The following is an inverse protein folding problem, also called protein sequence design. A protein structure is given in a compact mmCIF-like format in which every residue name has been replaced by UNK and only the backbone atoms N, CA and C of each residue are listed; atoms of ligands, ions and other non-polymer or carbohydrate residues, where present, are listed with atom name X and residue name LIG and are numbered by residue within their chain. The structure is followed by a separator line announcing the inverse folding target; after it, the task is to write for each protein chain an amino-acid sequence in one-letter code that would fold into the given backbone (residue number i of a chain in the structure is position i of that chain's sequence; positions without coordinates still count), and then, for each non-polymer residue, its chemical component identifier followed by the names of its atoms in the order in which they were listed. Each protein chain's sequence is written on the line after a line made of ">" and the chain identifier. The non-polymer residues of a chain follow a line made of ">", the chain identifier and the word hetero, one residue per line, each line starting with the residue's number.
data_IF_738180135869
#
_entry.id   IF_738180135869
#
_cell.length_a   1.000
_cell.length_b   1.000
_cell.length_c   1.000
_cell.angle_alpha   90.00
_cell.angle_beta   90.00
_cell.angle_gamma   90.00
#
_symmetry.space_group_name_H-M   'P 1'
#
loop_
_entity.id
_entity.type
_entity.pdbx_description
1 polymer ?
#
# COMPACT_ATOMS: atom_id res chain seq x y z
N UNK A 1 -2.11 -18.53 -2.97
CA UNK A 1 -2.59 -17.93 -3.92
C UNK A 1 -3.18 -18.35 -5.15
N UNK A 2 -4.60 -17.44 -5.43
CA UNK A 2 -5.66 -18.11 -6.20
C UNK A 2 -5.47 -16.82 -7.44
N UNK A 3 -4.61 -17.60 -8.73
CA UNK A 3 -4.89 -17.19 -9.71
C UNK A 3 -6.24 -16.71 -10.48
N UNK A 4 -6.67 -15.70 -10.45
CA UNK A 4 -8.03 -15.36 -11.22
C UNK A 4 -7.55 -14.89 -12.65
N UNK A 5 -6.57 -14.86 -13.08
CA UNK A 5 -6.22 -14.36 -14.73
C UNK A 5 -7.21 -15.14 -15.22
N UNK A 6 -7.62 -14.81 -16.69
CA UNK A 6 -8.70 -14.99 -17.83
C UNK A 6 -9.74 -15.87 -16.91
N UNK A 7 -10.12 -15.72 -15.85
CA UNK A 7 -11.66 -16.26 -14.75
C UNK A 7 -12.75 -15.48 -15.42
N UNK A 8 -13.62 -15.55 -15.62
CA UNK A 8 -15.13 -14.95 -15.63
C UNK A 8 -15.69 -14.74 -14.48
N UNK A 9 -16.00 -13.83 -13.97
CA UNK A 9 -16.63 -13.23 -12.64
C UNK A 9 -18.08 -13.10 -12.95
N UNK A 10 -18.90 -13.84 -12.49
CA UNK A 10 -20.03 -13.58 -12.61
C UNK A 10 -20.67 -12.94 -11.18
N UNK A 11 -21.50 -12.07 -11.39
CA UNK A 11 -22.11 -11.75 -9.92
C UNK A 11 -24.01 -10.95 -10.26
N UNK A 12 -24.28 -11.64 -9.39
CA UNK A 12 -26.10 -11.52 -9.76
C UNK A 12 -26.82 -10.88 -8.05
N UNK A 13 -26.85 -9.83 -8.51
CA UNK A 13 -27.55 -8.67 -7.70
C UNK A 13 -29.18 -9.14 -7.80
N UNK A 14 -30.04 -9.42 -6.97
CA UNK A 14 -31.37 -9.60 -6.97
C UNK A 14 -31.99 -8.65 -5.95
N UNK A 15 -33.09 -7.97 -5.91
CA UNK A 15 -33.35 -6.78 -5.64
C UNK A 15 -32.76 -5.63 -4.78
N UNK A 16 -33.09 -4.44 -5.05
CA UNK A 16 -32.19 -3.36 -4.36
C UNK A 16 -33.26 -2.89 -2.84
N UNK A 17 -32.39 -3.14 -1.75
CA UNK A 17 -33.37 -2.96 -0.86
C UNK A 17 -32.76 -2.35 0.12
N UNK A 18 -33.93 -1.47 0.87
CA UNK A 18 -33.36 -0.51 1.86
C UNK A 18 -33.51 -0.86 3.17
N UNK A 19 -32.03 -0.97 4.00
CA UNK A 19 -32.02 -1.55 5.17
C UNK A 19 -31.99 -0.41 6.24
N UNK A 20 -33.37 -0.34 7.24
CA UNK A 20 -33.37 0.74 8.31
C UNK A 20 -33.63 -0.58 9.27
N UNK A 21 -32.65 -0.93 10.36
CA UNK A 21 -32.71 -1.36 11.32
C UNK A 21 -33.23 -2.65 11.60
N UNK A 22 -34.06 -2.89 11.59
CA UNK A 22 -35.00 -4.60 11.54
C UNK A 22 -35.83 -4.75 10.38
N UNK A 23 -36.39 -3.88 9.24
CA UNK A 23 -37.18 -3.98 8.35
C UNK A 23 -36.30 -3.97 7.17
N UNK A 24 -36.41 -4.75 6.12
CA UNK A 24 -36.20 -4.81 4.72
C UNK A 24 -37.28 -4.27 3.56
N UNK A 25 -37.06 -3.22 3.15
CA UNK A 25 -37.76 -2.76 2.01
C UNK A 25 -36.80 -2.86 0.92
N UNK A 26 -38.01 -3.90 -0.47
CA UNK A 26 -37.33 -3.92 -1.75
C UNK A 26 -38.09 -2.54 -1.81
N UNK A 27 -36.89 -2.17 -2.21
CA UNK A 27 -36.76 -0.11 -3.10
C UNK A 27 -36.89 -0.83 -4.65
N UNK A 28 -36.81 -1.80 -5.44
CA UNK A 28 -36.72 -1.85 -6.38
C UNK A 28 -36.73 -3.79 -6.87
N UNK A 29 -37.72 -4.25 -7.66
CA UNK A 29 -37.61 -5.56 -7.87
C UNK A 29 -36.90 -5.97 -9.17
N UNK A 30 -36.13 -6.67 -9.07
CA UNK A 30 -34.63 -7.16 -10.52
C UNK A 30 -34.23 -7.83 -10.31
N UNK A 31 -33.43 -8.95 -10.91
CA UNK A 31 -31.80 -9.42 -11.89
C UNK A 31 -31.05 -8.20 -12.01
N UNK A 32 -29.84 -7.62 -11.68
CA UNK A 32 -28.81 -7.64 -12.36
C UNK A 32 -28.05 -8.67 -12.48
N UNK A 33 -27.65 -9.23 -13.69
CA UNK A 33 -26.27 -10.22 -14.02
C UNK A 33 -24.97 -9.17 -14.40
N UNK A 34 -23.94 -9.49 -13.46
CA UNK A 34 -22.62 -8.43 -13.98
C UNK A 34 -21.52 -9.72 -14.06
N UNK A 35 -21.31 -10.17 -15.77
CA UNK A 35 -20.34 -10.76 -16.07
C UNK A 35 -19.55 -10.30 -17.42
N UNK A 36 -17.78 -10.58 -16.40
CA UNK A 36 -17.07 -10.22 -17.12
C UNK A 36 -15.81 -11.12 -17.41
N UNK A 37 -14.91 -11.45 -18.08
CA UNK A 37 -14.19 -11.91 -17.97
C UNK A 37 -12.66 -10.96 -17.41
N UNK A 38 -12.03 -11.36 -16.19
CA UNK A 38 -10.60 -10.77 -15.90
C UNK A 38 -9.66 -10.99 -17.05
N UNK A 39 -8.68 -10.45 -17.41
CA UNK A 39 -7.65 -10.17 -18.13
C UNK A 39 -6.75 -11.22 -17.58
N UNK A 40 -5.41 -11.17 -17.84
CA UNK A 40 -3.90 -11.46 -17.65
C UNK A 40 -3.52 -10.83 -16.74
N UNK A 41 -4.12 -11.57 -14.98
CA UNK A 41 -3.21 -10.75 -13.56
C UNK A 41 -1.79 -10.52 -13.84
N UNK A 42 -1.76 -9.23 -14.11
CA UNK A 42 0.31 -8.67 -14.19
C UNK A 42 0.01 -9.29 -12.37
N UNK A 43 1.19 -10.16 -12.63
CA UNK A 43 2.47 -10.47 -11.49
C UNK A 43 2.37 -9.19 -10.94
N UNK A 44 2.63 -9.40 -9.48
CA UNK A 44 3.82 -8.05 -8.81
C UNK A 44 4.93 -8.13 -9.45
N UNK A 45 5.52 -6.85 -9.56
CA UNK A 45 6.73 -6.43 -10.09
C UNK A 45 8.02 -6.23 -9.00
N UNK A 46 8.72 -6.87 -8.73
CA UNK A 46 9.86 -7.18 -7.91
C UNK A 46 10.95 -6.24 -7.94
N UNK A 47 11.26 -4.84 -7.82
CA UNK A 47 12.07 -3.65 -7.20
C UNK A 47 13.40 -4.19 -6.31
N UNK A 48 14.55 -4.62 -6.61
CA UNK A 48 15.50 -4.86 -5.94
C UNK A 48 16.01 -3.10 -5.43
N UNK A 49 15.88 -3.07 -4.39
CA UNK A 49 16.17 -1.61 -4.17
C UNK A 49 17.59 -1.40 -2.96
N UNK A 50 18.25 -1.88 -1.81
CA UNK A 50 18.85 -2.18 -1.21
C UNK A 50 19.28 -0.84 -1.01
N UNK A 51 18.80 0.02 -0.62
CA UNK A 51 19.45 1.52 -0.22
C UNK A 51 18.93 1.50 1.18
N UNK A 52 19.57 2.69 2.17
CA UNK A 52 19.12 3.29 3.68
C UNK A 52 18.38 4.28 2.86
N UNK A 53 17.28 4.37 3.82
CA UNK A 53 16.75 5.64 3.78
C UNK A 53 16.29 5.74 5.19
N UNK A 54 16.02 7.11 5.30
CA UNK A 54 15.89 7.93 6.45
C UNK A 54 14.07 7.99 6.41
N UNK A 55 13.53 7.35 7.35
CA UNK A 55 12.17 7.32 8.40
C UNK A 55 11.73 8.34 9.40
N UNK A 56 12.48 9.46 9.23
CA UNK A 56 12.39 10.60 10.05
C UNK A 56 13.40 10.59 11.51
N UNK A 57 14.27 10.50 10.95
CA UNK A 57 15.65 10.21 12.01
C UNK A 57 16.07 8.36 12.18
N UNK A 58 15.52 7.79 11.45
CA UNK A 58 15.74 6.57 11.57
C UNK A 58 16.36 5.57 10.40
N UNK A 59 17.49 5.62 9.98
CA UNK A 59 18.44 4.69 9.13
C UNK A 59 17.77 3.87 8.90
N UNK A 60 16.99 3.16 8.14
CA UNK A 60 16.21 1.69 7.56
C UNK A 60 16.69 0.97 6.21
N UNK A 61 17.22 0.13 6.04
CA UNK A 61 17.41 -0.48 4.62
C UNK A 61 16.43 -0.50 4.58
N UNK A 62 15.78 -0.35 3.25
CA UNK A 62 14.70 -1.00 2.44
C UNK A 62 15.49 -1.85 1.55
N UNK A 63 15.30 -2.95 1.38
CA UNK A 63 15.97 -4.32 0.77
C UNK A 63 15.30 -4.52 -0.71
N UNK A 64 13.64 -4.56 -0.68
CA UNK A 64 13.11 -4.27 -2.20
C UNK A 64 11.72 -4.24 -2.11
N UNK A 65 11.38 -3.45 -2.80
CA UNK A 65 9.98 -3.05 -2.99
C UNK A 65 9.01 -4.07 -4.07
N UNK A 66 7.71 -4.24 -3.96
CA UNK A 66 6.96 -5.76 -4.43
C UNK A 66 5.95 -4.42 -4.92
N UNK A 67 5.65 -4.56 -6.30
CA UNK A 67 4.61 -3.29 -6.60
C UNK A 67 3.92 -4.25 -7.58
N UNK A 68 2.26 -3.23 -7.60
CA UNK A 68 1.45 -3.37 -8.92
C UNK A 68 0.59 -2.28 -8.76
N UNK A 69 0.15 -2.39 -9.91
CA UNK A 69 -0.70 -0.74 -10.15
C UNK A 69 -1.40 -0.51 -9.05
N UNK A 70 -2.23 -1.30 -8.10
CA UNK A 70 -2.98 -0.86 -7.15
C UNK A 70 -2.16 -1.05 -5.61
N UNK A 71 -1.08 -1.78 -5.53
CA UNK A 71 -0.86 -2.14 -4.13
C UNK A 71 0.87 -2.35 -4.14
N UNK A 72 1.46 -2.00 -3.09
CA UNK A 72 2.63 -2.21 -2.66
C UNK A 72 3.37 -2.74 -1.59
N UNK A 73 4.13 -3.09 -1.46
CA UNK A 73 5.09 -3.52 -0.16
C UNK A 73 6.48 -3.75 0.06
N UNK A 74 6.75 -2.82 1.09
CA UNK A 74 8.20 -2.33 1.49
C UNK A 74 8.74 -3.17 2.41
N UNK A 75 9.88 -4.19 1.72
CA UNK A 75 10.87 -5.23 2.63
C UNK A 75 12.11 -4.30 3.53
N UNK A 76 11.46 -4.12 4.55
CA UNK A 76 12.21 -3.21 5.69
C UNK A 76 13.76 -4.28 6.20
N UNK A 77 14.36 -3.96 6.50
CA UNK A 77 15.47 -4.40 7.40
C UNK A 77 14.72 -5.06 8.68
N UNK A 78 14.84 -5.72 9.63
CA UNK A 78 14.16 -5.98 10.59
C UNK A 78 14.65 -5.97 11.93
N UNK A 79 15.83 -5.85 11.68
CA UNK A 79 16.20 -5.18 13.17
C UNK A 79 16.51 -3.80 13.61
N UNK A 80 16.73 -3.11 11.79
CA UNK A 80 16.75 -1.24 12.27
C UNK A 80 15.31 -0.55 12.00
N UNK A 81 14.74 -1.64 11.58
CA UNK A 81 12.76 -1.11 11.75
C UNK A 81 12.49 -1.46 13.28
N UNK A 82 12.61 -2.60 14.12
CA UNK A 82 12.40 -2.49 15.22
C UNK A 82 12.76 -1.90 16.33
N UNK A 83 13.11 -0.91 16.11
CA UNK A 83 13.94 0.52 17.08
C UNK A 83 13.25 1.54 16.68
N UNK A 84 12.40 1.55 15.97
CA UNK A 84 11.03 3.01 15.87
C UNK A 84 10.47 2.26 16.54
N UNK A 85 9.94 0.95 16.92
CA UNK A 85 8.38 0.54 17.77
C UNK A 85 9.41 0.29 18.88
N UNK A 86 10.55 0.22 19.74
CA UNK A 86 11.29 -0.03 21.06
C UNK A 86 11.33 1.08 21.42
N UNK A 87 11.68 2.39 20.37
CA UNK A 87 11.50 3.69 21.12
C UNK A 87 10.28 4.50 21.21
N UNK A 88 9.54 4.38 20.03
CA UNK A 88 7.65 4.63 20.16
C UNK A 88 7.44 4.43 21.57
N UNK A 89 7.66 2.93 21.91
CA UNK A 89 6.86 2.21 22.97
C UNK A 89 7.32 2.94 24.28
N UNK A 90 8.59 3.40 24.08
CA UNK A 90 9.87 3.31 25.60
C UNK A 90 10.12 5.26 26.24
N UNK A 91 9.00 5.56 24.96
CA UNK A 91 9.93 7.29 25.52
C UNK A 91 8.28 7.98 25.49
N UNK A 92 7.78 8.35 26.54
CA UNK A 92 6.47 9.54 26.70
C UNK A 92 7.59 10.53 26.88
N UNK A 93 8.48 10.94 26.64
CA UNK A 93 8.98 12.02 26.42
C UNK A 93 10.21 12.51 25.19
N UNK A 94 9.21 13.56 24.95
CA UNK A 94 9.57 14.09 23.49
C UNK A 94 10.79 15.03 23.22
N UNK A 95 11.59 14.76 22.66
CA UNK A 95 13.19 15.01 22.86
C UNK A 95 13.42 15.78 21.95
N UNK A 96 13.01 15.49 20.81
CA UNK A 96 13.68 15.79 18.96
C UNK A 96 12.35 16.26 17.93
N UNK A 97 12.68 16.24 16.66
CA UNK A 97 11.87 16.49 15.60
C UNK A 97 11.11 15.70 15.08
N UNK A 98 10.59 14.07 15.98
CA UNK A 98 10.70 12.80 15.37
C UNK A 98 8.69 12.99 15.72
N UNK A 99 7.88 12.76 14.84
CA UNK A 99 6.23 12.54 15.15
C UNK A 99 5.57 11.87 15.93
N UNK A 100 6.13 11.12 16.63
CA UNK A 100 5.72 10.06 17.57
C UNK A 100 4.63 9.10 16.55
N UNK A 101 4.95 8.98 15.47
CA UNK A 101 4.60 7.96 14.61
C UNK A 101 5.07 6.79 14.19
N UNK A 102 4.37 5.61 14.39
CA UNK A 102 4.91 4.44 14.01
C UNK A 102 5.53 4.05 12.64
N UNK A 103 5.84 3.35 11.73
CA UNK A 103 6.46 2.66 10.65
C UNK A 103 5.74 3.18 9.85
N UNK A 104 4.68 2.51 9.75
CA UNK A 104 2.87 1.79 8.88
C UNK A 104 2.92 3.29 8.01
N UNK A 105 2.57 4.72 9.41
CA UNK A 105 2.20 5.97 8.89
C UNK A 105 3.21 6.71 8.37
N UNK A 106 4.98 6.57 8.80
CA UNK A 106 6.13 7.17 8.07
C UNK A 106 6.45 6.39 6.51
N UNK A 107 5.84 5.11 6.35
CA UNK A 107 5.75 4.67 4.48
C UNK A 107 4.82 5.37 3.90
N UNK A 108 3.92 6.18 4.48
CA UNK A 108 2.84 6.55 3.86
C UNK A 108 3.21 6.75 2.01
N UNK A 109 2.97 6.46 0.64
CA UNK A 109 3.41 6.75 -0.19
C UNK A 109 2.16 8.23 -0.64
N UNK A 110 2.58 8.67 -0.88
CA UNK A 110 1.36 10.22 -1.76
C UNK A 110 1.83 10.77 -3.05
N UNK A 111 3.35 10.52 -3.40
CA UNK A 111 3.60 10.11 -4.50
C UNK A 111 4.10 9.80 -5.22
N UNK A 112 4.20 9.25 -6.92
CA UNK A 112 5.07 8.58 -7.30
C UNK A 112 5.66 9.23 -8.65
N UNK A 113 7.26 9.30 -8.84
CA UNK A 113 7.39 9.82 -9.78
C UNK A 113 8.10 8.99 -11.10
N UNK A 114 7.47 9.27 -12.27
CA UNK A 114 7.93 8.09 -13.10
C UNK A 114 9.10 8.80 -14.19
N UNK A 115 10.00 7.88 -14.92
CA UNK A 115 11.46 7.87 -15.72
C UNK A 115 11.21 9.15 -16.50
N UNK A 116 10.04 9.43 -17.29
CA UNK A 116 10.18 11.04 -17.68
C UNK A 116 10.29 11.98 -16.62
N UNK A 117 10.41 11.71 -15.62
CA UNK A 117 10.23 12.77 -14.60
C UNK A 117 8.77 13.45 -14.14
N UNK A 118 7.72 12.85 -14.70
CA UNK A 118 6.45 13.20 -14.52
C UNK A 118 6.14 13.11 -13.13
N UNK A 119 5.77 13.77 -12.02
CA UNK A 119 5.68 13.26 -10.95
C UNK A 119 3.59 13.71 -10.68
N UNK A 120 3.09 11.86 -10.20
CA UNK A 120 1.53 11.72 -10.09
C UNK A 120 1.56 11.82 -8.20
N UNK A 121 0.90 13.05 -7.86
CA UNK A 121 0.48 13.60 -6.38
C UNK A 121 -0.40 12.28 -6.68
N UNK A 122 -0.92 11.59 -5.18
CA UNK A 122 -2.04 10.35 -5.08
C UNK A 122 -2.94 11.37 -3.81
N UNK A 123 -4.09 11.44 -4.61
CA UNK A 123 -5.50 11.73 -4.04
C UNK A 123 -5.39 10.88 -2.61
N UNK A 124 -4.89 11.48 -1.41
CA UNK A 124 -5.55 10.66 -0.33
C UNK A 124 -6.97 10.70 0.42
N UNK A 125 -7.97 12.06 -0.26
CA UNK A 125 -9.03 11.70 0.05
C UNK A 125 -9.88 10.91 -0.43
N UNK A 126 -10.10 10.59 -1.69
CA UNK A 126 -10.24 9.23 -2.21
C UNK A 126 -9.79 7.74 -1.48
N UNK A 127 -10.87 7.71 -0.74
CA UNK A 127 -10.65 6.43 -0.19
C UNK A 127 -9.59 5.29 -0.85
N UNK A 128 -8.77 4.73 -0.11
CA UNK A 128 -8.21 3.68 -1.06
C UNK A 128 -8.41 2.05 -0.76
N UNK A 129 -8.12 1.50 -1.83
CA UNK A 129 -8.64 -0.13 -1.73
C UNK A 129 -8.25 -0.60 -0.75
N UNK A 130 -9.07 -1.54 0.30
CA UNK A 130 -8.09 -2.14 1.73
C UNK A 130 -7.59 -2.99 1.48
N UNK A 131 -6.02 -3.22 1.91
CA UNK A 131 -5.18 -3.94 1.81
C UNK A 131 -4.23 -3.63 2.60
N UNK A 132 -3.87 -2.86 3.80
CA UNK A 132 -3.38 -2.44 3.93
C UNK A 132 -2.55 -3.44 5.50
N UNK A 133 -1.95 -3.34 5.60
CA UNK A 133 -1.07 -3.98 6.94
C UNK A 133 0.19 -4.09 7.34
N UNK A 134 0.82 -4.63 8.24
CA UNK A 134 2.17 -5.58 8.56
C UNK A 134 2.27 -6.68 8.89
N UNK A 135 3.75 -6.99 8.38
CA UNK A 135 3.99 -8.52 8.69
C UNK A 135 5.40 -8.58 8.90
N UNK A 136 5.40 -9.19 10.71
CA UNK A 136 7.03 -9.45 10.70
C UNK A 136 7.49 -10.94 10.32
N UNK A 137 8.59 -11.23 9.68
CA UNK A 137 9.45 -12.05 8.71
C UNK A 137 10.43 -12.18 9.50
N UNK A 138 10.56 -12.73 10.66
CA UNK A 138 11.78 -13.02 11.31
C UNK A 138 12.88 -13.78 11.17
N UNK A 139 12.60 -15.05 10.06
CA UNK A 139 13.03 -15.85 9.74
C UNK A 139 14.02 -15.37 8.05
N UNK A 140 13.73 -14.50 7.93
CA UNK A 140 14.37 -13.79 6.56
C UNK A 140 14.68 -12.63 7.28
N UNK A 141 14.92 -11.70 8.54
CA UNK A 141 15.08 -10.55 8.80
C UNK A 141 14.38 -9.57 8.07
N UNK A 142 13.00 -9.81 8.19
CA UNK A 142 12.48 -8.34 7.25
C UNK A 142 11.17 -7.88 7.50
N UNK A 143 10.74 -6.85 8.03
CA UNK A 143 9.87 -5.90 7.83
C UNK A 143 8.40 -5.90 7.16
N UNK A 144 7.45 -6.35 6.93
CA UNK A 144 6.66 -6.19 5.38
C UNK A 144 5.90 -5.00 6.04
N UNK A 145 6.17 -3.80 5.21
CA UNK A 145 4.78 -3.03 5.51
C UNK A 145 3.81 -3.42 3.91
N UNK A 146 3.08 -3.04 4.35
CA UNK A 146 1.74 -2.94 2.83
C UNK A 146 0.67 -2.06 2.86
N UNK A 147 0.15 -1.36 1.73
CA UNK A 147 -0.91 -0.69 1.74
C UNK A 147 -1.28 -0.31 0.03
N UNK A 148 -2.23 0.20 0.01
CA UNK A 148 -2.47 0.33 -1.61
C UNK A 148 -1.84 1.33 -2.05
N UNK A 149 -2.26 1.98 -3.49
CA UNK A 149 -2.80 2.96 -3.70
C UNK A 149 -4.01 3.47 -3.94
N UNK A 150 -4.35 5.06 -3.45
CA UNK A 150 -5.77 5.84 -4.31
C UNK A 150 -6.12 5.66 -5.53
N UNK A 151 -4.66 5.94 -6.27
CA UNK A 151 -4.79 5.61 -7.80
C UNK A 151 -3.87 4.67 -8.49
N UNK A 152 -4.37 4.73 -9.48
CA UNK A 152 -3.73 3.35 -10.63
C UNK A 152 -2.58 4.13 -10.85
N UNK A 153 -1.12 3.32 -10.40
CA UNK A 153 0.12 3.69 -11.18
C UNK A 153 0.51 2.92 -12.39
N UNK A 154 1.08 3.25 -13.07
CA UNK A 154 1.91 3.12 -14.34
C UNK A 154 3.39 2.57 -13.88
N UNK A 155 3.37 1.05 -13.26
CA UNK A 155 4.30 0.44 -12.42
C UNK A 155 5.80 0.05 -13.50
N UNK A 156 5.36 -0.03 -14.76
CA UNK A 156 6.28 -0.14 -15.88
C UNK A 156 7.24 0.83 -16.34
N UNK A 157 6.55 2.18 -15.68
CA UNK A 157 7.11 3.81 -15.57
C UNK A 157 7.39 3.59 -14.58
N UNK A 158 7.67 3.49 -13.78
CA UNK A 158 7.71 4.07 -12.13
C UNK A 158 9.25 4.00 -11.80
N UNK A 159 10.01 5.21 -11.25
CA UNK A 159 11.16 5.31 -10.82
C UNK A 159 11.42 5.45 -9.78
N UNK A 160 10.58 6.12 -8.63
CA UNK A 160 10.54 6.91 -7.33
C UNK A 160 9.31 6.83 -6.72
N UNK A 161 9.41 6.44 -5.20
CA UNK A 161 8.02 7.02 -4.79
C UNK A 161 8.53 8.11 -3.47
N UNK A 162 7.61 8.82 -2.85
CA UNK A 162 7.72 9.75 -2.07
C UNK A 162 6.62 9.55 -0.91
N UNK A 163 7.18 9.48 0.32
CA UNK A 163 6.44 8.98 1.69
C UNK A 163 6.45 10.63 2.38
N UNK A 164 5.27 10.54 2.27
CA UNK A 164 4.52 12.28 2.52
C UNK A 164 4.95 12.53 3.67
N UNK A 165 4.94 11.96 4.63
CA UNK A 165 5.05 11.99 6.32
C UNK A 165 6.14 12.55 6.83
N UNK A 166 7.73 11.89 6.06
CA UNK A 166 8.85 12.35 6.28
C UNK A 166 9.42 13.11 4.99
N UNK A 167 8.74 13.29 4.42
CA UNK A 167 9.28 14.01 2.99
C UNK A 167 10.78 13.43 2.63
N UNK A 168 10.55 11.93 1.96
CA UNK A 168 11.46 11.31 1.57
C UNK A 168 11.58 10.77 0.56
N UNK A 169 12.21 10.92 -0.61
CA UNK A 169 12.09 10.08 -1.79
C UNK A 169 13.03 8.86 -1.34
N UNK A 170 12.29 7.80 -2.25
CA UNK A 170 12.88 6.39 -2.25
C UNK A 170 12.88 6.24 -3.60
N UNK A 171 14.04 6.25 -4.46
CA UNK A 171 14.44 5.81 -5.97
C UNK A 171 14.59 4.06 -5.54
N UNK A 172 13.46 3.35 -6.75
CA UNK A 172 12.88 1.80 -6.47
C UNK A 172 13.58 1.31 -7.68
N UNK A 173 13.89 2.07 -8.84
CA UNK A 173 14.86 1.85 -9.90
C UNK A 173 16.47 3.13 -10.36
N UNK A 174 17.23 2.66 -10.91
CA UNK A 174 18.45 3.16 -11.70
C UNK A 174 17.73 4.32 -12.74
#
# INVERSE_FOLDING_TARGET
>A
DYDLSNKTVEITLKNLTEEEDYDKTVITDGTWDFKWTLGAVKPQTTLEVNRKCDFGGYEITVKKMEVTPLLWSLYLDYDEAMKVYEDEKNKFEYAGTDYGMDLYARTSIDQVRYKDGTVLTLDRTMGGIAGGGEKQDKENGVLIIRNSFPQLVDVDNLQAVHFGNIDQWLEVRE
#
